data_IF_943102323510
#
_entry.id   IF_943102323510
#
_cell.length_a   1.000
_cell.length_b   1.000
_cell.length_c   1.000
_cell.angle_alpha   90.00
_cell.angle_beta   90.00
_cell.angle_gamma   90.00
#
_symmetry.space_group_name_H-M   'P 1'
#
loop_
_entity.id
_entity.type
_entity.pdbx_description
1 polymer ?
#
# COMPACT_ATOMS: atom_id res chain seq x y z
N UNK A 1 -41.59 -18.57 15.09
CA UNK A 1 -40.82 -17.76 13.73
C UNK A 1 -39.61 -17.25 14.36
N UNK A 2 -37.96 -17.46 14.94
CA UNK A 2 -37.24 -16.82 15.54
C UNK A 2 -36.43 -16.11 13.94
N UNK A 3 -36.78 -16.00 12.75
CA UNK A 3 -36.42 -16.28 11.54
C UNK A 3 -36.08 -14.62 11.07
N UNK A 4 -36.89 -14.37 11.38
CA UNK A 4 -36.34 -12.98 10.33
C UNK A 4 -34.96 -11.65 11.04
N UNK A 5 -34.85 -11.76 12.79
CA UNK A 5 -33.89 -11.29 13.28
C UNK A 5 -32.37 -12.29 13.05
N UNK A 6 -32.49 -13.67 12.65
CA UNK A 6 -31.33 -14.17 12.57
C UNK A 6 -30.52 -14.12 11.15
N UNK A 7 -31.52 -13.95 9.85
CA UNK A 7 -30.77 -13.62 8.56
C UNK A 7 -30.64 -12.14 8.90
N UNK A 8 -30.92 -11.30 9.85
CA UNK A 8 -30.81 -9.79 9.86
C UNK A 8 -29.12 -9.67 10.52
N UNK A 9 -29.13 -10.74 11.50
CA UNK A 9 -27.85 -10.79 11.94
C UNK A 9 -26.52 -11.87 10.93
N UNK A 10 -27.04 -12.84 10.29
CA UNK A 10 -26.44 -13.60 9.48
C UNK A 10 -26.03 -12.67 8.03
N UNK A 11 -26.84 -11.61 7.81
CA UNK A 11 -26.34 -10.76 6.94
C UNK A 11 -25.73 -9.58 6.92
N UNK A 12 -25.20 -9.40 8.06
CA UNK A 12 -25.09 -8.19 8.30
C UNK A 12 -25.70 -7.16 8.11
N UNK A 13 -26.95 -6.74 8.28
CA UNK A 13 -27.98 -6.27 7.51
C UNK A 13 -28.69 -5.08 8.77
N UNK A 14 -28.43 -4.02 8.84
CA UNK A 14 -29.26 -3.02 9.64
C UNK A 14 -30.01 -2.00 9.14
N UNK A 15 -31.00 -2.00 9.90
CA UNK A 15 -32.19 -0.99 9.59
C UNK A 15 -33.33 -1.54 8.13
N UNK A 16 -33.34 -2.62 8.14
CA UNK A 16 -33.69 -3.49 6.70
C UNK A 16 -34.47 -4.53 7.36
N UNK A 17 -35.39 -5.15 6.37
CA UNK A 17 -36.61 -5.90 6.62
C UNK A 17 -36.37 -6.94 5.30
N UNK A 18 -35.97 -7.76 6.23
CA UNK A 18 -35.70 -8.99 5.30
C UNK A 18 -37.05 -9.92 5.01
N UNK A 19 -37.67 -9.87 3.65
CA UNK A 19 -39.38 -10.25 3.53
C UNK A 19 -38.80 -12.09 2.98
N UNK A 20 -38.21 -12.08 2.62
CA UNK A 20 -37.82 -13.50 2.19
C UNK A 20 -36.08 -14.17 1.85
N UNK A 21 -35.71 -15.40 2.00
CA UNK A 21 -34.58 -15.71 1.70
C UNK A 21 -34.72 -16.72 0.90
N UNK A 22 -34.29 -17.39 -0.03
CA UNK A 22 -34.40 -18.60 -0.81
C UNK A 22 -32.63 -18.66 -1.10
N UNK A 23 -32.75 -20.02 -1.45
CA UNK A 23 -31.32 -20.77 -2.09
C UNK A 23 -32.13 -20.90 -3.84
N UNK A 24 -31.43 -20.02 -4.60
CA UNK A 24 -31.33 -20.53 -5.89
C UNK A 24 -30.06 -21.49 -6.49
N UNK A 25 -31.11 -22.88 -6.45
CA UNK A 25 -30.20 -24.09 -6.94
C UNK A 25 -29.43 -23.92 -8.29
N UNK A 26 -30.08 -23.09 -9.27
CA UNK A 26 -29.07 -23.38 -10.49
C UNK A 26 -28.01 -21.87 -10.68
N UNK A 27 -27.86 -21.52 -9.80
CA UNK A 27 -26.70 -20.43 -9.83
C UNK A 27 -25.84 -20.72 -8.52
N UNK A 28 -26.42 -21.49 -7.59
CA UNK A 28 -26.06 -22.22 -5.98
C UNK A 28 -25.87 -21.09 -5.70
N UNK A 29 -26.61 -19.81 -5.42
CA UNK A 29 -26.72 -18.69 -4.19
C UNK A 29 -27.73 -18.74 -3.54
N UNK A 30 -27.65 -18.27 -2.12
CA UNK A 30 -28.64 -17.36 -1.47
C UNK A 30 -29.16 -15.93 -1.92
N UNK A 31 -30.59 -15.54 -2.26
CA UNK A 31 -30.95 -14.28 -2.58
C UNK A 31 -32.12 -14.46 -1.10
N UNK A 32 -31.61 -13.09 -0.77
CA UNK A 32 -32.54 -12.58 0.47
C UNK A 32 -32.90 -11.25 -0.58
N UNK A 33 -34.45 -11.70 0.02
CA UNK A 33 -35.01 -10.19 -0.81
C UNK A 33 -35.66 -8.98 0.36
N UNK A 34 -34.98 -7.91 0.14
CA UNK A 34 -34.86 -6.78 1.33
C UNK A 34 -35.67 -5.81 0.95
N UNK A 35 -35.78 -5.00 1.88
CA UNK A 35 -36.08 -3.70 1.71
C UNK A 35 -36.08 -2.85 3.04
N UNK A 36 -35.75 -1.26 2.66
CA UNK A 36 -35.77 -0.23 4.33
C UNK A 36 -36.73 0.00 5.10
N UNK A 37 -36.60 -0.15 6.12
CA UNK A 37 -37.76 0.41 6.71
C UNK A 37 -37.91 1.69 6.65
N UNK A 38 -39.39 1.93 6.79
CA UNK A 38 -40.55 2.92 6.68
C UNK A 38 -40.05 4.46 6.88
N UNK A 39 -38.63 4.24 7.77
CA UNK A 39 -38.37 5.64 8.04
C UNK A 39 -37.24 6.27 7.14
N UNK A 40 -36.26 4.96 6.84
CA UNK A 40 -35.52 5.26 5.22
C UNK A 40 -36.01 5.50 3.91
N UNK A 41 -37.39 5.05 3.46
CA UNK A 41 -37.60 5.01 2.31
C UNK A 41 -37.06 6.19 1.41
N UNK A 42 -37.59 7.85 2.03
CA UNK A 42 -37.35 9.33 0.77
C UNK A 42 -35.85 9.86 1.40
N UNK A 43 -34.64 9.21 1.09
CA UNK A 43 -33.65 9.78 1.47
C UNK A 43 -32.81 9.73 0.21
N UNK A 44 -32.12 10.92 -0.08
CA UNK A 44 -30.98 10.86 -1.04
C UNK A 44 -30.13 9.57 -0.94
N UNK A 45 -29.42 8.83 -2.31
CA UNK A 45 -28.33 7.98 -1.69
C UNK A 45 -27.25 8.97 -1.73
N UNK A 46 -27.62 9.97 -2.02
CA UNK A 46 -26.02 10.48 -2.40
C UNK A 46 -25.25 11.16 -0.64
N UNK A 47 -25.92 11.99 -0.39
CA UNK A 47 -26.39 13.13 0.93
C UNK A 47 -26.76 12.01 2.39
N UNK A 48 -28.06 11.61 1.92
CA UNK A 48 -29.12 10.97 2.79
C UNK A 48 -29.91 11.90 3.29
N UNK A 49 -30.06 13.27 2.80
CA UNK A 49 -30.73 13.97 2.84
C UNK A 49 -32.57 13.71 2.89
N UNK A 50 -33.14 14.26 3.38
CA UNK A 50 -35.05 13.54 3.06
C UNK A 50 -35.05 14.37 1.52
N UNK A 51 -35.67 13.63 0.86
CA UNK A 51 -36.05 13.61 -0.49
C UNK A 51 -37.74 13.18 -0.50
N UNK A 52 -37.88 13.70 -1.61
CA UNK A 52 -39.41 13.09 -1.86
C UNK A 52 -39.31 12.24 -3.13
N UNK A 53 -40.28 11.30 -3.30
CA UNK A 53 -40.22 10.27 -4.32
C UNK A 53 -39.96 10.76 -5.49
N UNK A 54 -39.63 10.03 -6.64
CA UNK A 54 -39.35 10.60 -8.20
C UNK A 54 -40.11 9.76 -8.62
N UNK A 55 -39.55 8.44 -9.41
CA UNK A 55 -39.52 7.25 -9.23
C UNK A 55 -39.43 5.95 -9.51
N UNK A 56 -39.99 4.50 -10.04
CA UNK A 56 -39.40 3.65 -9.63
C UNK A 56 -37.74 3.41 -10.19
N UNK A 57 -37.49 3.78 -10.54
CA UNK A 57 -35.84 3.52 -11.83
C UNK A 57 -35.75 2.34 -12.07
N UNK A 58 -34.74 1.63 -12.25
CA UNK A 58 -34.78 0.43 -13.49
C UNK A 58 -35.08 -0.89 -12.52
N UNK A 59 -35.74 -0.58 -11.63
CA UNK A 59 -36.38 -1.84 -10.74
C UNK A 59 -35.76 -2.56 -9.74
N UNK A 60 -35.49 -3.40 -9.75
CA UNK A 60 -35.15 -4.67 -8.90
C UNK A 60 -33.79 -4.76 -9.15
N UNK A 61 -33.21 -4.27 -7.85
CA UNK A 61 -31.52 -4.57 -7.94
C UNK A 61 -31.00 -5.62 -7.18
N UNK A 62 -29.79 -6.13 -7.49
CA UNK A 62 -28.86 -7.25 -6.59
C UNK A 62 -27.75 -6.19 -6.12
N UNK A 63 -27.36 -7.10 -4.88
CA UNK A 63 -26.14 -6.39 -4.01
C UNK A 63 -25.23 -7.52 -3.34
N UNK A 64 -24.03 -7.64 -3.87
CA UNK A 64 -22.90 -8.73 -3.03
C UNK A 64 -22.95 -8.83 -1.90
N UNK A 65 -23.20 -9.81 -0.98
CA UNK A 65 -23.27 -9.90 0.64
C UNK A 65 -21.84 -10.41 0.88
N UNK A 66 -21.33 -10.50 2.14
CA UNK A 66 -20.61 -11.86 2.58
C UNK A 66 -21.01 -13.08 2.51
N UNK A 67 -19.88 -14.16 1.89
CA UNK A 67 -20.52 -15.78 2.17
C UNK A 67 -20.94 -16.16 2.97
N UNK A 68 -22.40 -16.92 3.13
CA UNK A 68 -22.32 -17.64 3.86
C UNK A 68 -21.70 -18.92 3.89
N UNK A 69 -20.33 -19.41 4.42
CA UNK A 69 -20.17 -20.40 4.06
C UNK A 69 -19.20 -20.65 3.58
N UNK A 70 -19.65 -21.37 2.42
CA UNK A 70 -19.34 -21.64 0.90
C UNK A 70 -20.11 -20.99 0.01
N UNK A 71 -21.17 -20.80 0.17
CA UNK A 71 -21.80 -20.19 -0.49
C UNK A 71 -22.07 -18.52 -0.55
N UNK A 72 -22.87 -18.53 -2.14
CA UNK A 72 -22.49 -16.66 -2.04
C UNK A 72 -24.02 -16.40 -1.58
N UNK A 73 -23.75 -15.02 -1.57
CA UNK A 73 -24.93 -14.53 -0.83
C UNK A 73 -25.80 -13.10 -1.50
N UNK A 74 -26.81 -12.92 -2.19
CA UNK A 74 -27.01 -11.70 -2.55
C UNK A 74 -28.25 -11.36 -1.98
N UNK A 75 -28.49 -10.36 -1.73
CA UNK A 75 -29.35 -9.19 -1.91
C UNK A 75 -30.00 -9.05 -2.56
N UNK A 76 -31.22 -8.48 -2.46
CA UNK A 76 -31.88 -8.26 -3.43
C UNK A 76 -33.04 -7.26 -3.20
N UNK A 77 -33.34 -5.97 -3.77
CA UNK A 77 -34.75 -4.76 -3.47
C UNK A 77 -34.69 -3.85 -4.60
N UNK A 78 -35.83 -3.19 -4.55
CA UNK A 78 -36.35 -2.25 -5.55
C UNK A 78 -35.42 -0.54 -4.82
N UNK A 79 -34.77 -0.46 -5.88
CA UNK A 79 -33.63 0.48 -6.00
C UNK A 79 -34.53 2.06 -6.38
N UNK A 80 -36.27 2.40 -5.86
CA UNK A 80 -36.66 3.39 -6.35
C UNK A 80 -35.70 5.02 -6.81
N UNK A 81 -36.25 6.51 -7.64
CA UNK A 81 -34.80 7.24 -7.30
C UNK A 81 -35.85 8.40 -6.94
N UNK A 82 -35.16 9.53 -6.12
CA UNK A 82 -36.02 10.57 -5.06
C UNK A 82 -35.63 11.69 -6.06
N UNK A 83 -35.99 12.77 -5.60
CA UNK A 83 -35.53 14.24 -6.26
C UNK A 83 -35.04 14.80 -4.73
N UNK A 84 -33.50 14.89 -4.99
CA UNK A 84 -32.79 15.76 -4.09
C UNK A 84 -32.70 17.25 -4.31
N UNK A 85 -33.23 18.11 -3.64
CA UNK A 85 -32.72 19.36 -3.97
C UNK A 85 -31.08 20.26 -4.46
N UNK A 86 -30.39 19.03 -3.75
CA UNK A 86 -28.93 19.75 -4.04
C UNK A 86 -28.58 18.82 -5.26
N UNK A 87 -29.06 17.40 -5.76
CA UNK A 87 -28.03 16.34 -6.97
C UNK A 87 -29.48 16.18 -7.68
N UNK A 88 -30.34 16.74 -7.37
CA UNK A 88 -31.59 16.13 -8.28
C UNK A 88 -32.05 14.58 -8.06
N UNK A 89 -32.67 14.29 -8.89
CA UNK A 89 -33.10 13.04 -9.04
C UNK A 89 -31.93 12.01 -9.25
N UNK A 90 -32.18 10.82 -7.97
CA UNK A 90 -31.23 10.22 -7.46
C UNK A 90 -31.49 8.93 -7.20
N UNK A 91 -30.86 7.76 -6.74
CA UNK A 91 -31.24 6.17 -6.40
C UNK A 91 -31.58 6.61 -5.06
N UNK A 92 -32.59 6.31 -4.27
CA UNK A 92 -32.76 6.62 -2.82
C UNK A 92 -31.26 5.74 -2.02
N UNK A 93 -31.22 6.40 -0.91
CA UNK A 93 -30.57 5.15 0.21
C UNK A 93 -30.55 4.45 0.44
N UNK A 94 -29.78 3.10 0.24
CA UNK A 94 -29.96 1.80 0.61
C UNK A 94 -29.37 1.93 2.22
N UNK A 95 -29.73 0.99 3.46
CA UNK A 95 -29.30 0.96 4.66
C UNK A 95 -27.95 0.53 4.24
N UNK A 96 -27.71 -0.94 3.50
CA UNK A 96 -26.63 -2.10 3.51
C UNK A 96 -25.78 -1.29 2.37
N UNK A 97 -25.76 -0.63 1.99
CA UNK A 97 -24.92 -0.64 0.75
C UNK A 97 -24.49 1.31 0.49
N UNK A 98 -23.79 1.62 0.21
CA UNK A 98 -23.21 2.96 -0.38
C UNK A 98 -23.97 3.35 -1.82
N UNK A 99 -23.94 4.45 -2.18
CA UNK A 99 -24.53 4.86 -3.45
C UNK A 99 -23.76 4.17 -4.49
N UNK A 100 -24.57 3.86 -5.64
CA UNK A 100 -23.89 3.28 -6.43
C UNK A 100 -23.10 2.22 -6.35
N UNK A 101 -23.14 1.75 -5.29
CA UNK A 101 -22.24 0.24 -4.86
C UNK A 101 -22.76 -0.77 -5.30
N UNK A 102 -22.69 -2.18 -6.38
CA UNK A 102 -22.93 -3.33 -5.96
C UNK A 102 -22.85 -3.95 -4.84
N UNK A 103 -22.40 -3.37 -3.59
CA UNK A 103 -22.06 -4.50 -2.77
C UNK A 103 -22.29 -3.67 -1.38
N UNK A 104 -22.44 -4.88 -0.28
CA UNK A 104 -22.88 -4.27 1.24
C UNK A 104 -21.97 -3.61 1.72
N UNK A 105 -22.11 -3.09 2.52
CA UNK A 105 -20.63 -2.36 3.64
C UNK A 105 -20.42 -3.14 4.20
N UNK A 106 -20.77 -4.18 4.94
CA UNK A 106 -20.02 -5.48 5.14
C UNK A 106 -18.77 -6.03 4.55
N UNK A 107 -19.12 -6.35 3.00
CA UNK A 107 -18.38 -6.70 2.09
C UNK A 107 -17.04 -5.87 2.05
N UNK A 108 -17.43 -4.40 1.36
CA UNK A 108 -16.81 -3.28 1.15
C UNK A 108 -15.80 -3.38 2.03
N UNK A 109 -16.27 -3.77 3.50
CA UNK A 109 -15.20 -3.55 4.13
C UNK A 109 -14.40 -4.66 4.34
N UNK A 110 -14.78 -6.04 4.62
CA UNK A 110 -13.80 -6.93 4.35
C UNK A 110 -12.89 -7.21 2.90
N UNK A 111 -13.16 -6.54 2.22
CA UNK A 111 -12.40 -6.58 1.22
C UNK A 111 -11.32 -5.71 1.38
N UNK A 112 -11.55 -4.35 1.54
CA UNK A 112 -10.75 -3.25 2.11
C UNK A 112 -9.67 -3.82 3.47
N UNK A 113 -10.31 -4.61 3.86
CA UNK A 113 -9.27 -5.41 5.15
C UNK A 113 -8.69 -6.24 4.40
N UNK A 114 -8.84 -7.65 3.55
CA UNK A 114 -8.38 -8.28 2.67
C UNK A 114 -7.27 -7.83 2.02
N UNK A 115 -7.59 -6.59 1.62
CA UNK A 115 -6.33 -5.85 0.35
C UNK A 115 -5.57 -5.12 1.03
N UNK A 116 -5.23 -4.90 2.55
CA UNK A 116 -3.79 -4.85 3.62
C UNK A 116 -3.17 -6.06 3.82
N UNK A 117 -3.96 -7.25 4.33
CA UNK A 117 -3.20 -8.11 4.30
C UNK A 117 -2.89 -9.46 3.61
N UNK A 118 -3.15 -9.22 2.53
CA UNK A 118 -3.27 -10.54 1.23
C UNK A 118 -2.66 -9.80 0.06
N UNK A 119 -2.27 -10.69 -0.71
CA UNK A 119 -1.64 -10.51 -1.95
C UNK A 119 -3.27 -10.40 -2.71
N UNK A 120 -2.64 -9.58 -4.08
CA UNK A 120 -3.97 -9.04 -5.45
C UNK A 120 -4.78 -10.49 -5.97
N UNK A 121 -4.01 -11.61 -6.03
CA UNK A 121 -4.83 -12.60 -6.77
C UNK A 121 -5.43 -13.55 -5.10
N UNK A 122 -5.20 -13.25 -4.15
CA UNK A 122 -5.91 -14.38 -2.61
C UNK A 122 -7.05 -13.50 -2.56
N UNK A 123 -6.86 -11.98 -2.81
CA UNK A 123 -7.97 -11.39 -2.28
C UNK A 123 -9.20 -11.89 -3.90
N UNK A 124 -8.63 -11.54 -4.59
CA UNK A 124 -9.66 -11.95 -5.84
C UNK A 124 -10.63 -13.12 -5.71
N UNK A 125 -9.40 -14.20 -5.62
CA UNK A 125 -10.02 -15.18 -5.67
C UNK A 125 -10.89 -15.74 -4.39
N UNK A 126 -10.34 -15.13 -3.14
CA UNK A 126 -11.63 -15.79 -1.97
C UNK A 126 -12.80 -14.66 -1.81
N UNK A 127 -12.55 -13.50 -2.61
CA UNK A 127 -14.04 -12.87 -2.56
C UNK A 127 -14.56 -12.98 -3.98
N UNK A 128 -14.13 -13.58 -4.75
CA UNK A 128 -15.01 -13.85 -6.18
C UNK A 128 -14.93 -12.23 -6.72
N UNK A 129 -14.26 -11.67 -7.30
CA UNK A 129 -14.34 -10.15 -7.38
C UNK A 129 -12.87 -9.90 -8.69
N UNK A 130 -13.28 -8.93 -9.46
CA UNK A 130 -12.24 -8.59 -10.57
C UNK A 130 -11.16 -7.57 -9.42
N UNK A 131 -10.19 -7.18 -9.53
CA UNK A 131 -9.40 -6.62 -9.05
C UNK A 131 -9.59 -5.25 -9.28
N UNK A 132 -10.19 -4.63 -10.49
CA UNK A 132 -11.09 -2.95 -10.14
C UNK A 132 -11.76 -2.82 -9.40
N UNK A 133 -12.57 -4.11 -8.98
CA UNK A 133 -13.82 -4.04 -7.93
C UNK A 133 -13.45 -3.70 -6.81
N UNK A 134 -11.74 -4.35 -6.26
CA UNK A 134 -11.01 -4.20 -4.95
C UNK A 134 -11.03 -2.93 -4.77
N UNK A 135 -10.12 -2.20 -6.02
CA UNK A 135 -9.56 -0.21 -6.16
C UNK A 135 -10.76 -0.11 -6.15
N UNK A 136 -11.80 0.05 -6.70
CA UNK A 136 -13.01 1.18 -6.58
C UNK A 136 -13.88 0.97 -4.74
N UNK A 137 -13.72 0.01 -4.77
CA UNK A 137 -14.00 -0.64 -3.16
C UNK A 137 -12.85 0.21 -1.62
N UNK A 138 -11.88 0.09 -1.93
CA UNK A 138 -10.85 0.49 -1.27
C UNK A 138 -10.86 2.22 -1.60
N UNK A 139 -10.95 2.69 -2.39
CA UNK A 139 -11.41 4.38 -2.93
C UNK A 139 -12.86 4.69 -1.83
N UNK A 140 -13.69 4.02 -2.01
CA UNK A 140 -14.73 4.44 -1.19
C UNK A 140 -14.61 4.36 0.20
N UNK A 141 -13.72 3.20 0.59
CA UNK A 141 -13.48 2.93 2.02
C UNK A 141 -12.96 3.80 2.91
N UNK A 142 -11.38 4.46 2.02
CA UNK A 142 -10.51 5.80 2.24
C UNK A 142 -11.56 6.48 2.14
N UNK A 143 -12.38 7.07 1.03
CA UNK A 143 -13.12 8.37 1.14
C UNK A 143 -14.00 8.19 2.28
N UNK A 144 -14.60 7.72 2.87
CA UNK A 144 -15.36 7.23 3.92
C UNK A 144 -14.49 7.35 5.59
N UNK A 145 -13.22 7.19 5.55
CA UNK A 145 -12.14 7.37 6.27
C UNK A 145 -11.60 8.54 6.71
N UNK A 146 -11.53 9.24 5.54
CA UNK A 146 -10.95 10.73 5.09
C UNK A 146 -12.08 11.35 5.72
N UNK A 147 -13.09 11.69 5.13
CA UNK A 147 -14.51 12.49 6.11
C UNK A 147 -14.55 12.19 7.49
N UNK A 148 -13.91 11.44 8.65
CA UNK A 148 -13.73 11.33 9.88
C UNK A 148 -12.28 11.90 10.62
N UNK A 149 -11.49 11.38 9.69
CA UNK A 149 -9.99 11.52 10.43
C UNK A 149 -9.45 12.65 9.23
N UNK A 150 -8.66 13.62 9.97
CA UNK A 150 -7.80 14.29 9.54
C UNK A 150 -6.10 13.57 9.56
N UNK A 151 -5.99 13.13 8.61
CA UNK A 151 -4.72 12.70 8.51
C UNK A 151 -3.45 13.77 8.60
N UNK A 152 -3.69 15.05 8.25
CA UNK A 152 -2.51 15.48 8.34
C UNK A 152 -2.41 16.35 9.60
N UNK A 153 -3.31 16.23 10.94
CA UNK A 153 -3.37 16.55 11.77
C UNK A 153 -2.47 15.68 12.60
N UNK A 154 -1.88 17.42 14.00
CA UNK A 154 -0.81 16.81 15.08
C UNK A 154 0.44 16.36 14.26
N UNK A 155 0.75 16.93 12.51
CA UNK A 155 2.63 16.03 12.31
C UNK A 155 3.33 17.27 13.20
N UNK A 156 4.73 16.47 13.51
CA UNK A 156 5.83 17.19 14.07
C UNK A 156 6.96 16.30 13.51
N UNK A 157 7.28 14.99 13.48
CA UNK A 157 8.14 14.50 12.66
C UNK A 157 7.75 14.17 11.27
N UNK A 158 8.44 14.30 10.26
CA UNK A 158 8.35 12.97 9.26
C UNK A 158 8.80 12.56 8.06
N UNK A 159 8.77 11.71 7.37
CA UNK A 159 9.27 11.04 6.57
C UNK A 159 8.76 11.18 5.48
N UNK A 160 9.61 11.54 3.82
CA UNK A 160 9.38 12.25 2.69
C UNK A 160 10.27 10.53 1.71
N UNK A 161 9.39 9.93 0.81
CA UNK A 161 10.38 9.39 0.69
C UNK A 161 9.73 8.74 -1.17
N UNK A 162 10.19 8.37 -2.19
CA UNK A 162 10.22 7.94 -3.32
C UNK A 162 9.28 6.66 -3.34
N UNK A 163 8.03 5.81 -4.04
CA UNK A 163 8.12 4.31 -3.93
C UNK A 163 8.15 4.73 -5.52
N UNK A 164 8.73 3.33 -6.20
CA UNK A 164 8.05 2.75 -7.62
C UNK A 164 7.23 1.85 -7.75
N UNK A 165 6.39 2.40 -8.72
CA UNK A 165 5.47 1.21 -8.62
C UNK A 165 4.84 0.61 -9.89
N UNK A 166 5.87 0.54 -11.04
CA UNK A 166 6.01 -0.15 -12.25
C UNK A 166 7.14 0.37 -13.16
N UNK A 167 7.70 -0.68 -13.55
CA UNK A 167 8.14 -0.51 -14.83
C UNK A 167 8.06 0.75 -15.59
N UNK A 168 8.90 1.35 -16.05
CA UNK A 168 8.86 2.72 -16.69
C UNK A 168 9.41 3.96 -15.98
N UNK A 169 10.17 4.04 -14.75
CA UNK A 169 10.03 5.32 -13.98
C UNK A 169 8.64 5.78 -13.19
N UNK A 170 7.71 4.72 -12.91
CA UNK A 170 6.48 5.49 -12.32
C UNK A 170 6.70 5.55 -10.85
N UNK A 171 6.72 6.75 -9.79
CA UNK A 171 7.10 7.06 -8.98
C UNK A 171 5.75 7.86 -8.36
N UNK A 172 5.99 7.13 -6.75
CA UNK A 172 4.50 8.11 -5.95
C UNK A 172 6.00 8.43 -4.82
N UNK A 173 5.31 9.66 -4.59
CA UNK A 173 5.82 10.83 -3.54
C UNK A 173 5.24 9.97 -2.39
N UNK A 174 5.51 9.70 -1.11
CA UNK A 174 5.01 9.33 0.25
C UNK A 174 5.27 10.18 1.26
N UNK A 175 4.31 10.62 1.88
CA UNK A 175 4.70 11.39 3.39
C UNK A 175 4.04 10.70 4.40
N UNK A 176 5.44 10.25 5.39
CA UNK A 176 5.06 9.43 6.51
C UNK A 176 5.00 10.13 7.66
N UNK A 177 4.09 10.05 8.56
CA UNK A 177 4.10 10.42 10.09
C UNK A 177 5.32 9.60 10.90
N UNK A 178 6.25 10.21 11.44
CA UNK A 178 7.80 9.08 12.24
C UNK A 178 6.80 9.03 13.67
N UNK A 179 5.92 9.84 14.50
CA UNK A 179 5.23 9.52 15.66
C UNK A 179 4.47 8.12 15.40
N UNK A 180 3.78 8.08 14.81
CA UNK A 180 2.67 6.83 14.20
C UNK A 180 2.77 6.00 13.53
N UNK A 181 4.02 6.22 12.70
CA UNK A 181 4.00 4.75 11.46
C UNK A 181 3.23 5.36 10.38
N UNK A 182 2.38 6.11 10.41
CA UNK A 182 1.61 5.76 9.34
C UNK A 182 1.78 6.56 7.98
N UNK A 183 1.29 6.27 7.03
CA UNK A 183 0.85 6.78 5.80
C UNK A 183 -0.19 7.95 5.57
N UNK A 184 0.31 9.50 5.80
CA UNK A 184 -0.59 10.32 6.17
C UNK A 184 -0.85 11.12 4.89
N UNK A 185 0.58 10.79 3.49
CA UNK A 185 0.00 11.19 2.34
C UNK A 185 0.94 10.54 1.07
N UNK A 186 0.11 10.26 0.09
CA UNK A 186 0.63 9.73 -1.56
C UNK A 186 0.20 10.57 -2.68
N UNK A 187 0.56 10.84 -3.53
CA UNK A 187 0.36 11.47 -4.65
C UNK A 187 1.36 10.85 -5.96
N UNK A 188 0.89 10.80 -7.46
CA UNK A 188 1.68 10.43 -8.18
C UNK A 188 2.67 11.21 -8.60
N UNK A 189 3.68 11.27 -8.80
CA UNK A 189 4.96 12.04 -9.05
C UNK A 189 6.17 12.15 -8.30
N UNK A 190 7.33 13.16 -8.22
CA UNK A 190 8.91 12.80 -7.76
C UNK A 190 9.23 13.98 -7.73
N UNK A 191 8.57 15.47 -7.57
CA UNK A 191 9.45 16.40 -8.21
C UNK A 191 8.37 17.64 -7.09
N UNK A 192 9.22 18.49 -7.06
CA UNK A 192 8.71 19.67 -6.32
C UNK A 192 7.74 20.25 -6.14
N UNK A 193 6.85 19.86 -7.64
CA UNK A 193 5.66 20.47 -7.67
C UNK A 193 4.25 19.78 -6.91
N UNK A 194 4.92 18.35 -6.78
CA UNK A 194 4.19 17.25 -6.41
C UNK A 194 4.27 17.39 -4.88
N UNK A 195 5.95 17.43 -3.96
CA UNK A 195 5.85 18.33 -2.67
C UNK A 195 5.09 19.19 -2.17
N UNK A 196 5.44 20.32 -2.79
CA UNK A 196 4.46 21.62 -3.14
C UNK A 196 2.73 21.26 -2.80
N UNK A 197 2.58 20.33 -3.00
CA UNK A 197 0.35 20.63 -3.09
C UNK A 197 0.46 19.83 -1.96
N UNK A 198 1.54 18.99 -1.03
CA UNK A 198 1.29 18.34 0.40
C UNK A 198 1.46 19.67 1.36
N UNK A 199 2.53 20.47 0.95
CA UNK A 199 2.46 21.64 1.99
C UNK A 199 1.34 22.81 1.84
N UNK A 200 0.65 22.61 0.32
CA UNK A 200 -0.30 23.77 0.67
C UNK A 200 -1.89 22.88 1.35
N UNK A 201 -1.60 21.63 0.98
CA UNK A 201 -2.81 20.77 2.46
C UNK A 201 -2.54 20.98 2.95
N UNK A 202 -1.11 20.76 3.86
CA UNK A 202 -0.69 20.80 5.30
C UNK A 202 -1.00 22.10 5.77
N UNK A 203 -0.56 23.04 4.85
CA UNK A 203 -1.19 24.83 4.97
C UNK A 203 0.07 25.52 6.14
N UNK A 204 0.36 26.62 6.20
CA UNK A 204 1.27 26.99 6.72
C UNK A 204 1.80 27.44 8.06
N UNK A 205 0.20 27.53 9.19
CA UNK A 205 0.54 27.40 10.46
C UNK A 205 0.83 25.64 10.58
N UNK A 206 0.70 24.42 10.17
CA UNK A 206 0.64 23.23 10.26
C UNK A 206 2.07 23.07 9.61
N UNK A 207 2.61 23.49 8.80
CA UNK A 207 3.78 23.59 8.31
C UNK A 207 4.86 24.14 9.17
N UNK A 208 5.20 24.91 9.67
CA UNK A 208 5.80 25.69 10.96
C UNK A 208 5.66 24.81 12.17
N UNK A 209 4.66 23.76 12.28
CA UNK A 209 4.55 22.92 13.46
C UNK A 209 5.68 21.88 13.64
N UNK A 210 6.16 21.65 12.15
CA UNK A 210 7.14 20.46 11.41
C UNK A 210 8.27 20.65 12.62
N UNK A 211 8.79 19.88 12.95
CA UNK A 211 10.36 19.73 13.87
C UNK A 211 11.77 19.08 12.93
N UNK A 212 11.28 17.94 12.12
CA UNK A 212 12.04 17.12 11.68
C UNK A 212 11.52 16.54 10.35
N UNK A 213 12.30 16.48 9.12
CA UNK A 213 12.11 15.80 8.15
C UNK A 213 13.22 14.71 7.84
N UNK A 214 12.43 13.42 7.62
CA UNK A 214 13.64 12.69 7.10
C UNK A 214 13.36 12.73 5.44
N UNK A 215 14.40 12.27 4.59
CA UNK A 215 14.61 12.13 3.21
C UNK A 215 15.36 11.52 2.14
N UNK A 216 15.08 10.98 1.48
CA UNK A 216 16.96 11.01 0.79
C UNK A 216 17.11 12.25 -0.11
N UNK A 217 18.53 11.96 0.03
CA UNK A 217 19.17 13.29 -0.66
C UNK A 217 18.79 14.41 -1.63
N UNK A 218 17.99 14.06 -2.83
CA UNK A 218 17.11 14.20 -3.49
C UNK A 218 17.58 15.83 -2.99
N UNK A 219 17.57 17.13 -4.30
CA UNK A 219 17.69 18.52 -4.17
C UNK A 219 16.23 19.08 -3.85
N UNK A 220 15.43 18.40 -5.00
CA UNK A 220 14.04 18.99 -4.71
C UNK A 220 13.36 18.97 -3.54
N UNK A 221 13.63 18.10 -3.04
CA UNK A 221 12.62 17.45 -1.46
C UNK A 221 13.58 18.97 -0.49
N UNK A 222 14.80 18.58 -0.66
CA UNK A 222 15.62 20.09 0.37
C UNK A 222 15.44 20.92 0.02
N UNK A 223 15.05 21.62 -1.15
CA UNK A 223 14.75 22.65 -1.71
C UNK A 223 13.29 23.23 -1.06
N UNK A 224 12.64 22.35 -1.39
CA UNK A 224 11.26 22.75 -1.39
C UNK A 224 10.86 22.55 0.28
N UNK A 225 11.43 21.58 1.03
CA UNK A 225 11.44 21.97 2.40
C UNK A 225 11.91 23.08 3.23
N UNK A 226 12.80 23.28 2.46
CA UNK A 226 13.74 25.17 3.11
C UNK A 226 12.78 26.11 2.43
N UNK A 227 12.10 25.98 1.89
CA UNK A 227 10.86 27.30 1.10
C UNK A 227 9.57 26.84 1.71
N UNK A 228 8.86 25.73 2.08
CA UNK A 228 8.07 25.54 2.92
C UNK A 228 8.22 25.27 4.18
N UNK A 229 8.94 25.18 4.86
CA UNK A 229 9.02 24.98 6.35
C UNK A 229 10.37 24.79 6.74
N UNK A 230 11.08 26.36 6.65
CA UNK A 230 12.59 26.54 7.05
C UNK A 230 13.01 26.51 8.36
N UNK A 231 12.55 26.35 9.64
CA UNK A 231 12.36 26.00 10.48
C UNK A 231 13.24 24.14 10.91
N UNK A 232 12.71 23.46 10.30
CA UNK A 232 12.99 22.09 10.34
C UNK A 232 14.53 21.16 9.67
N UNK A 233 14.52 20.54 11.07
CA UNK A 233 15.69 20.08 10.96
C UNK A 233 15.98 18.76 9.39
N UNK A 234 16.15 19.25 8.61
CA UNK A 234 16.43 17.71 7.51
C UNK A 234 17.40 17.33 7.98
N UNK A 235 16.62 15.89 8.00
CA UNK A 235 17.86 14.70 8.20
C UNK A 235 17.94 13.96 7.03
N UNK A 236 19.00 12.72 7.14
CA UNK A 236 19.22 11.77 5.83
C UNK A 236 18.73 10.92 6.67
N UNK A 237 17.40 9.95 5.51
CA UNK A 237 17.05 8.58 6.32
C UNK A 237 18.04 7.98 6.40
N UNK A 238 18.02 6.97 7.77
CA UNK A 238 19.11 6.20 8.04
C UNK A 238 19.10 4.96 6.74
N UNK A 239 18.51 4.60 6.34
CA UNK A 239 18.17 3.35 5.30
C UNK A 239 19.34 3.58 4.64
N UNK A 240 19.15 4.96 3.77
CA UNK A 240 19.80 5.31 2.52
C UNK A 240 21.07 5.68 3.23
N UNK A 241 21.58 6.51 4.05
CA UNK A 241 22.70 6.47 4.94
C UNK A 241 23.48 5.04 4.44
N UNK A 242 22.78 4.03 5.34
CA UNK A 242 23.48 2.39 5.49
C UNK A 242 23.65 1.75 4.20
N UNK A 243 22.76 2.20 3.13
CA UNK A 243 22.63 1.90 1.79
C UNK A 243 24.10 2.29 1.11
N UNK A 244 24.29 3.53 1.17
CA UNK A 244 25.28 4.13 0.49
C UNK A 244 26.77 3.15 1.22
N UNK A 245 26.75 3.28 2.62
CA UNK A 245 27.62 2.91 3.06
C UNK A 245 28.02 1.56 2.60
N UNK A 246 27.08 0.46 3.03
CA UNK A 246 26.95 -0.57 2.47
C UNK A 246 27.47 -0.75 0.12
N UNK A 247 27.51 0.16 -0.48
CA UNK A 247 27.42 0.35 -1.84
C UNK A 247 28.69 0.53 -2.04
N UNK A 248 29.59 1.51 -1.17
CA UNK A 248 31.38 2.03 -1.13
C UNK A 248 31.93 0.48 -0.61
N UNK A 249 31.42 0.51 0.48
CA UNK A 249 32.16 -1.01 0.78
C UNK A 249 31.84 -2.09 0.15
N UNK A 250 31.13 -2.10 -1.14
CA UNK A 250 30.89 -3.40 -2.49
C UNK A 250 31.59 -2.52 -3.43
N UNK A 251 31.93 -1.38 -3.63
CA UNK A 251 32.80 -0.94 -4.37
C UNK A 251 33.78 -0.96 -4.28
N UNK A 252 34.46 -1.09 -3.10
CA UNK A 252 36.63 -1.20 -2.51
C UNK A 252 36.39 -2.87 -2.71
N UNK A 253 34.85 -3.64 -2.64
CA UNK A 253 34.88 -5.07 -2.33
C UNK A 253 35.72 -5.46 -3.88
N UNK A 254 34.93 -4.95 -4.89
CA UNK A 254 34.50 -5.26 -6.57
C UNK A 254 35.89 -4.52 -6.84
N UNK A 255 36.65 -3.46 -6.22
CA UNK A 255 37.71 -3.09 -7.38
C UNK A 255 39.12 -4.17 -6.77
N UNK A 256 39.17 -4.42 -5.28
CA UNK A 256 40.22 -5.59 -4.87
C UNK A 256 40.18 -6.56 -5.41
N UNK A 257 38.44 -7.23 -5.92
CA UNK A 257 38.62 -8.22 -6.47
C UNK A 257 38.91 -8.44 -8.03
N UNK A 258 38.22 -7.30 -8.40
CA UNK A 258 39.07 -7.08 -10.38
C UNK A 258 40.64 -7.12 -10.15
N UNK A 259 41.62 -6.99 -9.17
CA UNK A 259 42.95 -6.51 -8.96
C UNK A 259 42.78 -8.25 -8.45
N UNK A 260 42.12 -8.80 -7.64
CA UNK A 260 42.97 -10.34 -7.99
C UNK A 260 43.09 -11.33 -8.78
N UNK A 261 41.51 -10.85 -9.86
CA UNK A 261 41.44 -11.75 -10.68
C UNK A 261 42.30 -11.27 -11.86
N UNK A 262 43.47 -10.06 -11.88
CA UNK A 262 44.08 -9.98 -12.80
C UNK A 262 45.23 -10.22 -12.86
N UNK A 263 45.43 -10.79 -11.64
CA UNK A 263 47.13 -11.67 -10.88
C UNK A 263 46.86 -13.23 -11.59
N UNK A 264 47.98 -13.69 -12.31
CA UNK A 264 48.19 -15.51 -12.56
C UNK A 264 47.58 -15.78 -11.52
N UNK A 265 46.85 -17.15 -12.91
CA UNK A 265 45.94 -17.98 -11.43
C UNK A 265 44.41 -16.88 -10.87
N UNK A 266 44.60 -15.94 -10.89
CA UNK A 266 43.24 -15.50 -10.39
C UNK A 266 41.68 -15.51 -11.30
N UNK A 267 41.93 -16.56 -12.17
CA UNK A 267 40.55 -16.78 -13.18
C UNK A 267 40.96 -17.92 -13.41
N UNK A 268 39.80 -18.98 -13.54
CA UNK A 268 39.84 -19.99 -14.30
C UNK A 268 39.04 -20.12 -15.33
N UNK A 269 38.63 -20.57 -17.16
CA UNK A 269 38.52 -20.35 -18.08
C UNK A 269 37.44 -21.57 -17.83
N UNK A 270 36.36 -21.17 -17.99
CA UNK A 270 35.32 -21.93 -17.66
C UNK A 270 34.29 -22.06 -18.82
N UNK A 271 33.82 -21.56 -19.79
CA UNK A 271 33.05 -22.13 -20.92
C UNK A 271 33.44 -20.65 -21.75
N UNK A 272 32.62 -20.76 -23.00
CA UNK A 272 32.49 -19.61 -24.16
C UNK A 272 30.84 -19.98 -24.73
N UNK A 273 29.89 -19.30 -24.53
CA UNK A 273 28.79 -18.44 -25.05
C UNK A 273 28.90 -17.64 -25.82
N UNK A 274 28.20 -17.69 -27.28
CA UNK A 274 28.18 -16.92 -28.09
C UNK A 274 29.48 -16.34 -28.42
N UNK A 275 30.19 -16.88 -28.73
CA UNK A 275 31.52 -16.29 -28.74
C UNK A 275 33.01 -15.33 -27.74
N UNK A 276 32.11 -15.63 -26.72
CA UNK A 276 32.55 -14.97 -25.60
C UNK A 276 33.08 -15.98 -24.46
N UNK A 277 34.37 -15.27 -23.97
CA UNK A 277 35.23 -16.35 -22.93
C UNK A 277 34.36 -16.25 -21.79
N UNK A 278 34.23 -17.11 -20.88
CA UNK A 278 33.56 -16.50 -19.61
C UNK A 278 34.71 -17.41 -19.11
N UNK A 279 35.49 -16.29 -18.07
CA UNK A 279 35.87 -16.44 -16.81
C UNK A 279 35.51 -16.61 -15.59
N UNK A 280 35.77 -18.07 -14.64
CA UNK A 280 35.71 -17.94 -13.09
C UNK A 280 36.44 -17.47 -12.38
N UNK A 281 36.13 -16.86 -11.09
CA UNK A 281 37.41 -16.18 -10.10
C UNK A 281 37.81 -17.54 -9.57
N UNK A 282 39.28 -17.58 -9.14
CA UNK A 282 40.03 -18.82 -8.48
C UNK A 282 41.07 -18.12 -7.31
N UNK A 283 40.99 -19.10 -6.32
CA UNK A 283 42.14 -18.44 -5.18
C UNK A 283 41.64 -17.50 -4.34
N UNK A 284 42.54 -16.50 -4.35
CA UNK A 284 42.09 -15.28 -3.29
C UNK A 284 40.88 -14.42 -4.01
N UNK A 285 41.16 -14.40 -5.37
CA UNK A 285 39.89 -13.54 -5.74
C UNK A 285 38.66 -14.37 -6.42
N UNK A 286 38.44 -15.75 -5.68
CA UNK A 286 36.86 -16.34 -5.75
C UNK A 286 36.78 -16.40 -4.02
N UNK A 287 37.67 -15.87 -3.29
CA UNK A 287 37.36 -15.22 -1.34
C UNK A 287 36.99 -14.38 -1.51
N UNK A 288 37.56 -13.36 -2.26
CA UNK A 288 36.74 -12.14 -2.11
C UNK A 288 35.79 -11.99 -2.77
N UNK A 289 35.70 -12.52 -3.97
CA UNK A 289 33.91 -12.71 -4.50
C UNK A 289 33.05 -13.02 -3.74
N UNK A 290 33.35 -14.18 -2.49
CA UNK A 290 32.20 -14.46 -1.53
C UNK A 290 32.46 -13.96 -0.47
N UNK A 291 32.86 -13.05 0.13
CA UNK A 291 33.44 -12.30 1.32
C UNK A 291 32.00 -11.11 1.21
N UNK A 292 31.37 -10.60 0.62
CA UNK A 292 30.19 -9.78 0.79
C UNK A 292 29.54 -9.93 2.04
N UNK A 293 29.14 -10.99 2.54
CA UNK A 293 28.12 -11.39 3.60
C UNK A 293 29.30 -11.24 5.09
N UNK A 294 30.27 -11.54 4.71
CA UNK A 294 31.64 -11.02 6.37
C UNK A 294 31.51 -9.77 5.99
N UNK A 295 31.19 -8.77 5.37
CA UNK A 295 31.96 -7.45 4.96
C UNK A 295 30.36 -6.80 5.67
N UNK A 296 29.02 -7.22 5.48
CA UNK A 296 27.99 -6.70 5.63
C UNK A 296 27.34 -6.95 6.79
N UNK A 297 27.27 -7.80 7.94
CA UNK A 297 26.84 -8.48 9.02
C UNK A 297 27.74 -7.71 10.07
N UNK A 298 26.80 -7.48 11.05
CA UNK A 298 27.31 -6.97 12.37
C UNK A 298 28.15 -7.81 12.88
N UNK A 299 29.50 -7.42 13.35
CA UNK A 299 30.27 -8.44 13.93
C UNK A 299 29.80 -9.31 15.06
N UNK A 300 28.92 -9.24 15.99
CA UNK A 300 27.95 -9.91 16.81
C UNK A 300 27.57 -11.20 16.06
N UNK A 301 27.06 -10.58 14.73
CA UNK A 301 25.82 -11.78 13.88
C UNK A 301 26.90 -12.57 13.22
N UNK A 302 28.24 -13.12 13.21
CA UNK A 302 29.17 -13.32 12.23
C UNK A 302 29.41 -14.41 12.49
N UNK A 303 29.38 -15.64 11.75
CA UNK A 303 29.49 -17.14 12.15
C UNK A 303 31.00 -17.21 12.22
N UNK A 304 31.27 -18.38 12.64
CA UNK A 304 33.13 -18.18 12.57
C UNK A 304 34.10 -18.51 11.66
N UNK A 305 33.07 -18.93 10.42
CA UNK A 305 33.34 -18.95 9.07
C UNK A 305 33.52 -17.39 7.98
N UNK A 306 32.62 -16.58 8.93
CA UNK A 306 33.12 -15.22 8.49
C UNK A 306 33.77 -14.26 9.33
N UNK A 307 34.01 -14.89 10.22
CA UNK A 307 35.49 -14.12 11.28
C UNK A 307 36.85 -14.44 10.57
N UNK A 308 36.53 -15.65 10.57
CA UNK A 308 38.31 -16.05 10.06
C UNK A 308 38.17 -15.62 8.02
N UNK A 309 37.05 -15.45 7.50
CA UNK A 309 37.13 -14.52 6.50
C UNK A 309 37.64 -12.89 6.83
N UNK A 310 37.00 -12.65 7.66
CA UNK A 310 37.33 -10.82 8.10
C UNK A 310 39.06 -10.94 8.36
N UNK A 311 39.62 -11.69 8.98
CA UNK A 311 40.77 -11.96 9.77
C UNK A 311 41.60 -12.19 8.26
N UNK A 312 41.32 -12.83 7.15
CA UNK A 312 42.19 -13.40 6.26
C UNK A 312 42.01 -12.09 5.29
N UNK A 313 40.97 -11.27 5.26
CA UNK A 313 40.97 -9.84 4.45
C UNK A 313 42.02 -8.92 5.35
N UNK A 314 41.59 -9.21 6.35
CA UNK A 314 43.06 -8.11 7.19
C UNK A 314 44.46 -8.17 6.67
N UNK A 315 44.39 -9.53 6.40
CA UNK A 315 45.92 -9.45 6.80
C UNK A 315 46.44 -9.87 4.66
N UNK A 316 45.41 -9.85 4.19
CA UNK A 316 45.72 -9.89 2.73
C UNK A 316 45.17 -8.81 1.55
N UNK A 317 44.41 -8.00 1.96
CA UNK A 317 43.79 -7.04 1.67
C UNK A 317 43.56 -5.73 2.33
N UNK A 318 45.02 -5.05 2.77
CA UNK A 318 44.83 -3.65 4.17
C UNK A 318 43.12 -2.44 3.18
N UNK A 319 43.36 -2.46 2.05
CA UNK A 319 42.32 -1.79 1.76
C UNK A 319 41.10 -2.39 1.95
N UNK A 320 40.76 -3.09 1.51
CA UNK A 320 39.67 -3.84 1.98
C UNK A 320 39.07 -3.78 3.68
N UNK A 321 39.70 -4.12 4.33
CA UNK A 321 39.84 -4.18 5.67
C UNK A 321 39.44 -2.62 5.96
N UNK A 322 40.17 -1.93 6.12
CA UNK A 322 40.04 -0.26 6.22
C UNK A 322 38.88 0.07 5.66
N UNK A 323 38.41 0.02 4.66
CA UNK A 323 37.11 0.37 4.36
C UNK A 323 35.84 -0.59 5.32
N UNK A 324 35.92 -1.62 5.82
CA UNK A 324 35.30 -2.32 5.88
C UNK A 324 35.24 -1.51 8.09
N UNK A 325 36.03 -1.24 8.24
CA UNK A 325 36.60 -0.59 9.63
C UNK A 325 35.46 0.81 9.77
N UNK A 326 35.89 1.89 8.48
CA UNK A 326 34.67 3.06 8.48
C UNK A 326 33.27 2.52 8.30
#
# INVERSE_FOLDING_TARGET
MRSPSLWRALLGVEKTVVEEVEYDENDEVVVAHVRPRRAKHGRCGACGRCAPWFDRGEGRRRWRALDLGTVRVFLEADAPRVTCQVHGPTVRQMPWARHGAGHTHAFDQQVAWLATQCSKSAVTALMRIAWRTVGSIVTRVCADIDARVDRLSGLRRIGIDEVSYRKGKKFLTVVVDHDTGRLVWARPGRDAATLRVFFDELGAERSAQLTHVSADTASWIANTVATRAPQVVVCADPFHVVAWATQCLDDVRREVWNEARRKPGGTKAWGSHAGLRHNTSRGNARKLQRSRYALWKNPEDLTENQRAKLEWIAATSPKLHRAYLL
#
